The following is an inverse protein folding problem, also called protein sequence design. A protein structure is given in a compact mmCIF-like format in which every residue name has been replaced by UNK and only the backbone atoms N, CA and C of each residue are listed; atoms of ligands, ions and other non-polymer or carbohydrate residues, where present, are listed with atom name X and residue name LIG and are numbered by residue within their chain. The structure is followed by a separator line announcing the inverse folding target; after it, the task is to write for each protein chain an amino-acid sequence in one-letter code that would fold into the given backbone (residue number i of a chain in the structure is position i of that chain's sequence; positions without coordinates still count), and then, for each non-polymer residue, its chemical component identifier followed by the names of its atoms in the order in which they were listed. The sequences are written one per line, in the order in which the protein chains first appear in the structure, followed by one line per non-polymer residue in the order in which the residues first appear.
data_IF_124723711620
#
_entry.id   IF_124723711620
#
_cell.length_a   1.000
_cell.length_b   1.000
_cell.length_c   1.000
_cell.angle_alpha   90.00
_cell.angle_beta   90.00
_cell.angle_gamma   90.00
#
_symmetry.space_group_name_H-M   'P 1'
#
loop_
_entity.id
_entity.type
_entity.pdbx_description
1 polymer ?
#
# COMPACT_ATOMS: atom_id res chain seq x y z
N UNK A 1 -26.55 12.50 7.56
CA UNK A 1 -25.38 12.54 6.78
C UNK A 1 -24.97 13.60 6.40
N UNK A 2 -24.11 14.22 6.75
CA UNK A 2 -23.74 15.93 6.13
C UNK A 2 -22.11 15.28 5.77
N UNK A 3 -21.81 16.27 4.02
CA UNK A 3 -20.78 15.80 3.86
C UNK A 3 -20.68 17.23 3.31
N UNK A 4 -19.43 17.71 3.60
CA UNK A 4 -18.85 18.86 2.49
C UNK A 4 -17.16 19.12 2.02
N UNK A 5 -17.61 19.50 1.00
CA UNK A 5 -16.64 19.68 0.05
C UNK A 5 -15.28 20.55 0.21
N UNK A 6 -13.79 20.10 0.86
CA UNK A 6 -12.77 21.23 0.98
C UNK A 6 -11.73 21.02 -0.23
N UNK A 7 -11.15 21.77 -0.67
CA UNK A 7 -9.98 21.78 -1.05
C UNK A 7 -8.78 21.33 -0.29
N UNK A 8 -7.86 20.03 -0.80
CA UNK A 8 -6.55 19.89 -0.08
C UNK A 8 -5.77 20.65 0.92
N UNK A 9 -5.81 22.32 0.23
CA UNK A 9 -5.21 23.22 0.61
C UNK A 9 -5.86 23.23 2.46
N UNK A 10 -7.30 23.37 2.53
CA UNK A 10 -8.02 23.44 2.96
C UNK A 10 -8.03 22.63 4.52
N UNK A 11 -7.67 20.98 4.02
CA UNK A 11 -7.29 20.07 5.02
C UNK A 11 -6.42 20.35 5.64
N UNK A 12 -5.94 19.99 7.04
CA UNK A 12 -4.88 20.00 8.05
C UNK A 12 -5.08 18.91 8.81
N UNK A 13 -3.47 17.77 8.91
CA UNK A 13 -3.97 16.46 9.89
C UNK A 13 -3.82 17.24 10.94
N UNK A 14 -4.89 16.71 11.97
CA UNK A 14 -5.43 16.75 13.33
C UNK A 14 -4.46 16.64 14.12
N UNK A 15 -4.01 17.28 15.18
CA UNK A 15 -2.77 17.57 15.85
C UNK A 15 -3.27 18.01 17.06
N UNK A 16 -2.69 17.21 18.27
CA UNK A 16 -3.33 17.87 19.90
C UNK A 16 -2.44 18.63 20.58
N UNK A 17 -2.41 19.41 21.75
CA UNK A 17 -1.93 20.49 22.37
C UNK A 17 -1.84 19.68 23.68
N UNK A 18 -0.55 19.05 23.88
CA UNK A 18 -0.07 18.66 25.16
C UNK A 18 0.77 19.01 25.79
N UNK A 19 0.90 19.31 26.84
CA UNK A 19 2.03 20.00 28.14
C UNK A 19 3.07 21.02 27.43
N UNK A 20 2.21 22.06 26.06
CA UNK A 20 3.38 23.10 25.88
C UNK A 20 3.54 22.41 24.44
N UNK A 21 3.21 20.95 23.93
CA UNK A 21 4.11 21.13 22.93
C UNK A 21 2.65 20.48 21.89
N UNK A 22 2.81 20.97 20.26
CA UNK A 22 1.98 19.68 19.00
C UNK A 22 2.18 18.49 18.89
N UNK A 23 1.45 17.97 19.40
CA UNK A 23 1.85 16.33 19.06
C UNK A 23 0.65 15.81 18.04
N UNK A 24 1.52 14.99 17.18
CA UNK A 24 0.94 14.25 16.43
C UNK A 24 -0.35 13.63 16.89
N UNK A 25 -2.22 13.61 16.38
CA UNK A 25 -2.44 12.53 16.75
C UNK A 25 -1.99 11.29 16.68
N UNK A 26 -2.31 9.95 17.94
CA UNK A 26 -1.70 9.01 17.27
C UNK A 26 -2.52 8.11 16.09
N UNK A 27 -1.44 7.86 14.86
CA UNK A 27 -1.84 7.03 14.20
C UNK A 27 -2.57 5.60 14.72
N UNK A 28 -3.39 5.51 14.25
CA UNK A 28 -4.77 4.64 14.10
C UNK A 28 -3.81 3.64 13.14
N UNK A 29 -3.09 2.98 13.85
CA UNK A 29 -2.19 1.72 13.66
C UNK A 29 -3.31 0.36 12.36
N UNK A 30 -3.09 0.46 11.31
CA UNK A 30 -3.69 -0.28 10.42
C UNK A 30 -3.57 -1.66 10.88
N UNK A 31 -4.34 -2.30 11.19
CA UNK A 31 -4.50 -3.77 11.45
C UNK A 31 -3.50 -4.58 11.05
N UNK A 32 -2.40 -5.18 11.38
CA UNK A 32 -2.22 -5.88 10.33
C UNK A 32 -2.25 -7.17 10.94
N UNK A 33 -4.10 -7.53 10.37
CA UNK A 33 -4.13 -8.56 10.20
C UNK A 33 -2.89 -9.31 9.49
N UNK A 34 -2.08 -10.07 10.35
CA UNK A 34 -1.32 -11.20 9.88
C UNK A 34 -2.05 -12.46 8.74
N UNK A 35 -1.29 -12.18 7.71
CA UNK A 35 -1.70 -13.54 6.36
C UNK A 35 -0.67 -14.66 6.67
N UNK A 36 -1.81 -15.67 7.55
CA UNK A 36 -1.44 -16.80 7.49
C UNK A 36 -0.86 -17.53 5.99
N UNK A 37 0.62 -17.98 5.89
CA UNK A 37 1.22 -18.75 4.85
C UNK A 37 -0.12 -19.71 4.27
N UNK A 38 0.28 -19.57 3.29
CA UNK A 38 -0.64 -20.62 2.24
C UNK A 38 0.86 -20.76 1.36
N UNK A 39 1.31 -22.15 1.55
CA UNK A 39 2.47 -22.88 1.05
C UNK A 39 1.59 -23.08 -0.19
N UNK A 40 1.77 -23.02 -1.70
CA UNK A 40 1.17 -23.75 -2.50
C UNK A 40 2.32 -23.67 -3.65
N UNK A 41 3.21 -24.71 -3.97
CA UNK A 41 4.34 -24.89 -5.36
C UNK A 41 3.63 -24.87 -6.13
N UNK A 42 4.13 -24.17 -6.78
CA UNK A 42 4.06 -23.41 -8.11
C UNK A 42 5.07 -24.20 -9.19
N UNK A 43 5.27 -25.37 -9.06
CA UNK A 43 5.72 -26.31 -9.97
C UNK A 43 5.49 -26.51 -11.24
N UNK A 44 6.57 -25.36 -12.36
CA UNK A 44 6.69 -26.13 -13.77
C UNK A 44 5.59 -25.60 -14.41
N UNK A 45 6.27 -24.56 -15.02
CA UNK A 45 5.93 -23.91 -16.38
C UNK A 45 7.23 -23.14 -17.04
N UNK A 46 8.15 -23.85 -17.59
CA UNK A 46 9.34 -23.71 -18.50
C UNK A 46 8.67 -22.71 -20.13
N UNK A 47 9.04 -21.78 -19.51
CA UNK A 47 8.62 -20.56 -20.66
C UNK A 47 9.67 -21.12 -21.85
N UNK A 48 9.23 -21.92 -22.77
CA UNK A 48 9.80 -22.22 -24.34
C UNK A 48 9.41 -21.43 -24.97
N UNK A 49 9.61 -20.05 -24.74
CA UNK A 49 9.04 -19.06 -25.76
C UNK A 49 10.19 -17.91 -26.12
N UNK A 50 11.14 -18.41 -25.58
CA UNK A 50 12.61 -17.23 -26.18
C UNK A 50 13.41 -18.00 -26.78
N UNK A 51 13.16 -18.71 -27.86
CA UNK A 51 13.83 -19.35 -29.05
C UNK A 51 13.27 -19.54 -30.25
N UNK A 52 12.94 -17.85 -30.62
CA UNK A 52 12.93 -18.01 -31.79
C UNK A 52 12.82 -16.23 -32.54
N UNK A 53 14.27 -15.77 -32.54
CA UNK A 53 14.61 -14.83 -32.96
C UNK A 53 16.14 -15.00 -32.69
N UNK A 54 16.87 -15.38 -33.92
CA UNK A 54 17.12 -15.13 -34.77
C UNK A 54 18.05 -16.00 -35.96
N UNK A 55 17.46 -16.69 -36.30
CA UNK A 55 18.01 -16.23 -37.86
C UNK A 55 16.90 -16.98 -38.97
N UNK A 56 18.30 -16.53 -40.25
CA UNK A 56 17.61 -16.59 -41.57
C UNK A 56 17.44 -15.06 -42.34
N UNK A 57 18.04 -14.82 -43.15
CA UNK A 57 18.67 -15.63 -44.12
C UNK A 57 20.40 -15.10 -44.47
#
# INVERSE_FOLDING_TARGET
METILFKHSDLRIHREWKDGVWKMADKVKPDKKRKAAASSQNSGMDNVFLRRSERVP
#
